data_IF_517451067426
#
_entry.id   IF_517451067426
#
_cell.length_a   1.000
_cell.length_b   1.000
_cell.length_c   1.000
_cell.angle_alpha   90.00
_cell.angle_beta   90.00
_cell.angle_gamma   90.00
#
_symmetry.space_group_name_H-M   'P 1'
#
loop_
_entity.id
_entity.type
_entity.pdbx_description
1 polymer ?
#
# COMPACT_ATOMS: atom_id res chain seq x y z
N UNK A 1 45.94 -22.22 -60.79
CA UNK A 1 45.24 -21.22 -59.74
C UNK A 1 43.41 -21.10 -60.02
N UNK A 2 43.44 -21.77 -58.53
CA UNK A 2 41.90 -21.79 -58.87
C UNK A 2 41.34 -20.76 -58.11
N UNK A 3 40.21 -20.11 -57.97
CA UNK A 3 39.43 -19.18 -57.95
C UNK A 3 38.86 -18.96 -56.37
N UNK A 4 39.54 -18.14 -55.85
CA UNK A 4 38.95 -18.62 -53.95
C UNK A 4 37.79 -16.91 -54.50
N UNK A 5 36.99 -16.72 -54.98
CA UNK A 5 36.36 -15.48 -54.81
C UNK A 5 34.95 -15.50 -54.38
N UNK A 6 34.22 -16.73 -54.87
CA UNK A 6 33.19 -17.23 -54.89
C UNK A 6 32.51 -18.12 -53.19
N UNK A 7 33.34 -18.15 -52.21
CA UNK A 7 32.84 -18.43 -50.84
C UNK A 7 32.50 -17.63 -50.13
N UNK A 8 33.00 -16.60 -50.02
CA UNK A 8 32.94 -15.20 -48.77
C UNK A 8 31.28 -14.94 -49.24
N UNK A 9 30.98 -14.58 -50.69
CA UNK A 9 29.33 -13.85 -50.31
C UNK A 9 28.32 -14.71 -49.62
N UNK A 10 28.24 -16.41 -49.42
CA UNK A 10 26.89 -17.25 -48.92
C UNK A 10 26.78 -17.42 -47.64
N UNK A 11 27.84 -16.58 -46.35
CA UNK A 11 28.17 -16.54 -45.29
C UNK A 11 27.88 -15.49 -44.56
N UNK A 12 27.33 -14.29 -45.65
CA UNK A 12 27.15 -13.26 -44.70
C UNK A 12 25.30 -12.54 -44.97
N UNK A 13 24.87 -13.46 -45.81
CA UNK A 13 22.93 -13.63 -46.07
C UNK A 13 22.82 -14.26 -45.18
N UNK A 14 23.02 -15.17 -44.57
CA UNK A 14 22.67 -15.66 -43.76
C UNK A 14 22.03 -15.84 -42.07
N UNK A 15 23.52 -14.94 -41.51
CA UNK A 15 23.08 -14.72 -40.53
C UNK A 15 22.37 -13.21 -40.32
N UNK A 16 22.06 -12.11 -41.70
CA UNK A 16 21.51 -11.72 -41.20
C UNK A 16 19.78 -11.80 -41.93
N UNK A 17 19.63 -13.19 -42.62
CA UNK A 17 18.28 -13.55 -42.38
C UNK A 17 17.82 -13.84 -40.86
N UNK A 18 18.50 -15.03 -40.65
CA UNK A 18 18.38 -15.19 -39.00
C UNK A 18 17.81 -14.11 -38.17
N UNK A 19 18.82 -12.85 -38.19
CA UNK A 19 18.74 -11.89 -37.26
C UNK A 19 17.52 -10.76 -37.35
N UNK A 20 16.88 -10.61 -38.93
CA UNK A 20 15.68 -10.02 -39.50
C UNK A 20 14.54 -10.72 -39.01
N UNK A 21 14.49 -12.15 -39.20
CA UNK A 21 13.48 -13.19 -38.34
C UNK A 21 13.31 -12.79 -36.84
N UNK A 22 14.60 -12.93 -36.42
CA UNK A 22 14.49 -12.87 -34.51
C UNK A 22 13.83 -11.65 -34.26
N UNK A 23 14.57 -10.53 -34.70
CA UNK A 23 13.69 -9.24 -34.87
C UNK A 23 12.39 -9.22 -35.15
N UNK A 24 11.64 -9.57 -36.43
CA UNK A 24 10.39 -9.88 -36.42
C UNK A 24 9.77 -10.60 -35.56
N UNK A 25 10.12 -11.43 -34.95
CA UNK A 25 9.75 -12.31 -33.82
C UNK A 25 9.41 -11.58 -32.52
N UNK A 26 10.67 -10.55 -32.12
CA UNK A 26 10.44 -9.82 -31.34
C UNK A 26 9.43 -8.81 -30.90
N UNK A 27 9.59 -7.97 -32.61
CA UNK A 27 8.13 -7.04 -32.72
C UNK A 27 7.04 -7.95 -32.32
N UNK A 28 6.83 -8.89 -32.94
CA UNK A 28 5.41 -9.58 -33.10
C UNK A 28 5.09 -9.74 -31.19
N UNK A 29 5.65 -10.19 -30.65
CA UNK A 29 5.81 -10.38 -29.36
C UNK A 29 5.56 -9.15 -28.28
N UNK A 30 6.32 -8.11 -28.36
CA UNK A 30 5.64 -6.76 -28.39
C UNK A 30 4.62 -6.31 -28.73
N UNK A 31 4.12 -6.45 -29.67
CA UNK A 31 3.13 -5.89 -30.59
C UNK A 31 1.44 -6.75 -29.60
N UNK A 32 1.72 -8.04 -29.53
CA UNK A 32 0.64 -8.66 -28.65
C UNK A 32 0.78 -8.17 -27.05
N UNK A 33 2.04 -8.24 -26.27
CA UNK A 33 1.93 -7.27 -25.52
C UNK A 33 1.51 -6.20 -25.07
N UNK A 34 1.66 -4.78 -25.81
CA UNK A 34 0.97 -3.74 -26.07
C UNK A 34 -0.45 -4.19 -25.92
N UNK A 35 -0.72 -4.81 -26.83
CA UNK A 35 -2.43 -5.33 -27.05
C UNK A 35 -2.79 -5.66 -25.94
N UNK A 36 -1.93 -6.37 -25.47
CA UNK A 36 -2.67 -6.80 -23.32
C UNK A 36 -2.72 -5.89 -22.79
N UNK A 37 -1.63 -4.72 -22.26
CA UNK A 37 -2.09 -4.04 -21.66
C UNK A 37 -2.74 -3.21 -21.98
N UNK A 38 -2.88 -2.98 -23.47
CA UNK A 38 -4.68 -2.02 -23.92
C UNK A 38 -5.27 -2.56 -23.04
N UNK A 39 -5.76 -3.70 -23.12
CA UNK A 39 -7.18 -4.53 -22.80
C UNK A 39 -7.07 -4.45 -20.87
N UNK A 40 -5.85 -4.69 -20.57
CA UNK A 40 -6.07 -4.26 -18.88
C UNK A 40 -5.69 -3.17 -18.38
N UNK A 41 -6.07 -1.85 -19.40
CA UNK A 41 -6.33 -0.60 -18.96
C UNK A 41 -7.49 -0.49 -18.96
N UNK A 42 -8.36 -0.76 -20.60
CA UNK A 42 -9.37 -0.91 -20.30
C UNK A 42 -10.37 -1.44 -19.48
N UNK A 43 -9.78 -2.83 -18.72
CA UNK A 43 -10.40 -3.43 -17.49
C UNK A 43 -10.81 -2.82 -16.56
N UNK A 44 -9.77 -1.78 -16.11
CA UNK A 44 -9.35 -1.23 -14.79
C UNK A 44 -10.43 -0.20 -14.79
N UNK A 45 -10.46 0.53 -16.33
CA UNK A 45 -11.48 1.53 -16.09
C UNK A 45 -12.81 0.80 -15.97
N UNK A 46 -12.97 -0.33 -16.47
CA UNK A 46 -14.47 -0.22 -16.00
C UNK A 46 -14.42 -0.81 -14.77
N UNK A 47 -13.56 -1.30 -13.96
CA UNK A 47 -13.74 -1.95 -12.76
C UNK A 47 -13.63 -0.49 -11.89
N UNK A 48 -13.10 0.55 -11.97
CA UNK A 48 -13.04 1.25 -11.20
C UNK A 48 -14.51 2.08 -9.80
N UNK A 49 -15.93 1.52 -10.71
CA UNK A 49 -17.18 2.05 -10.10
C UNK A 49 -17.36 1.48 -9.20
N UNK A 50 -17.32 -0.32 -9.55
CA UNK A 50 -16.99 -1.54 -8.00
C UNK A 50 -16.05 -1.13 -7.53
N UNK A 51 -14.94 -0.59 -7.66
CA UNK A 51 -13.86 -0.65 -6.69
C UNK A 51 -14.42 0.31 -5.48
N UNK A 52 -14.51 1.62 -5.86
CA UNK A 52 -14.89 2.44 -5.00
C UNK A 52 -15.87 2.38 -4.01
N UNK A 53 -17.17 1.26 -4.73
CA UNK A 53 -18.27 1.20 -4.24
C UNK A 53 -18.40 -0.04 -3.18
N UNK A 54 -16.85 -0.63 -3.19
CA UNK A 54 -16.38 -1.94 -2.53
C UNK A 54 -16.25 -1.37 -1.25
N UNK A 55 -15.06 -0.34 -1.57
CA UNK A 55 -14.38 0.21 -0.63
C UNK A 55 -15.37 1.15 0.38
N UNK A 56 -16.26 2.20 0.07
CA UNK A 56 -16.98 2.66 0.46
C UNK A 56 -17.96 1.55 1.48
N UNK A 57 -18.36 0.21 0.81
CA UNK A 57 -19.30 0.07 1.57
C UNK A 57 -18.61 -1.08 3.13
N UNK A 58 -17.01 -1.26 2.72
CA UNK A 58 -16.33 -1.92 3.67
C UNK A 58 -15.69 -1.09 4.52
N UNK A 59 -15.71 0.25 4.29
CA UNK A 59 -15.31 0.96 5.42
C UNK A 59 -15.74 1.21 6.31
N UNK A 60 -17.20 1.17 6.92
CA UNK A 60 -17.57 1.03 8.07
C UNK A 60 -17.38 -0.30 8.56
N UNK A 61 -17.08 -1.31 8.10
CA UNK A 61 -17.03 -2.27 8.35
C UNK A 61 -15.54 -3.16 8.64
N UNK A 62 -14.46 -1.92 8.62
CA UNK A 62 -13.48 -2.31 8.36
C UNK A 62 -12.65 -1.63 9.65
N UNK A 63 -13.41 -0.19 9.92
CA UNK A 63 -12.86 0.67 11.29
C UNK A 63 -14.50 0.67 11.93
N UNK A 64 -15.03 -0.45 12.43
CA UNK A 64 -16.59 -0.72 13.59
C UNK A 64 -16.27 0.50 14.48
N UNK A 65 -15.24 1.09 14.80
CA UNK A 65 -15.20 2.06 16.17
C UNK A 65 -15.92 2.95 15.54
N UNK A 66 -16.77 3.60 16.77
CA UNK A 66 -17.57 4.78 15.86
C UNK A 66 -17.14 6.28 16.92
N UNK A 67 -16.65 5.72 18.29
CA UNK A 67 -16.10 6.59 18.86
C UNK A 67 -15.47 8.02 18.85
N UNK A 68 -15.30 9.14 19.09
CA UNK A 68 -14.28 9.96 18.80
C UNK A 68 -12.74 9.40 19.38
N UNK A 69 -12.09 10.25 18.74
CA UNK A 69 -10.14 9.81 19.50
C UNK A 69 -9.87 9.69 21.11
N UNK A 70 -10.40 10.56 22.16
CA UNK A 70 -10.71 10.62 22.84
C UNK A 70 -11.30 9.44 23.66
N UNK A 71 -12.50 9.29 23.01
CA UNK A 71 -13.23 7.73 23.56
C UNK A 71 -12.66 6.92 23.99
N UNK A 72 -12.22 6.68 22.17
CA UNK A 72 -11.11 5.15 21.65
C UNK A 72 -9.95 4.92 21.94
N UNK A 73 -9.22 6.53 22.66
CA UNK A 73 -8.40 6.46 23.97
C UNK A 73 -8.66 5.80 24.96
N UNK A 74 -9.14 6.34 25.75
CA UNK A 74 -10.17 5.82 26.87
C UNK A 74 -10.38 4.34 26.75
N UNK A 75 -11.16 3.99 25.69
CA UNK A 75 -11.46 2.50 25.66
C UNK A 75 -10.01 1.96 25.26
N UNK A 76 -8.97 1.93 24.81
CA UNK A 76 -7.78 1.33 24.82
C UNK A 76 -6.84 1.29 26.14
N UNK A 77 -6.80 2.23 26.52
CA UNK A 77 -6.40 2.34 28.19
C UNK A 77 -6.65 1.69 29.13
N UNK A 78 -8.40 1.21 28.63
CA UNK A 78 -8.87 0.14 29.95
C UNK A 78 -8.60 -0.98 29.82
N UNK A 79 -8.20 -1.42 28.26
CA UNK A 79 -7.63 -3.38 28.02
C UNK A 79 -6.24 -3.05 27.03
N UNK A 80 -6.47 -2.98 25.70
CA UNK A 80 -5.14 -3.40 24.81
C UNK A 80 -3.84 -2.25 25.58
N UNK A 81 -4.08 -1.31 25.95
CA UNK A 81 -3.08 -0.67 26.61
C UNK A 81 -2.97 -0.08 27.86
N UNK A 82 -3.71 -1.12 28.92
CA UNK A 82 -3.30 -1.43 30.47
C UNK A 82 -2.16 -2.11 30.85
N UNK A 83 -1.27 -2.20 31.67
CA UNK A 83 -0.67 -2.74 32.39
C UNK A 83 -0.46 -4.19 32.08
N UNK A 84 -1.68 -5.17 32.05
CA UNK A 84 -1.62 -5.98 32.05
C UNK A 84 -1.65 -6.83 30.58
N UNK A 85 -2.58 -5.95 29.86
CA UNK A 85 -2.61 -5.46 28.44
C UNK A 85 -0.96 -5.59 27.55
N UNK A 86 -0.34 -4.52 28.20
CA UNK A 86 1.33 -4.75 27.50
C UNK A 86 2.31 -5.57 28.47
N UNK A 87 1.74 -6.36 29.42
CA UNK A 87 2.66 -6.89 30.06
C UNK A 87 2.38 -8.91 29.01
N UNK A 88 1.18 -8.56 28.60
CA UNK A 88 0.71 -9.83 27.44
C UNK A 88 1.79 -10.28 26.28
N UNK A 89 2.44 -8.75 25.99
CA UNK A 89 3.55 -9.15 24.98
C UNK A 89 2.65 -8.51 23.38
N UNK A 90 1.28 -8.96 23.32
CA UNK A 90 0.51 -8.68 22.36
C UNK A 90 0.11 -7.31 21.99
N UNK A 91 0.11 -7.10 20.53
CA UNK A 91 -0.05 -5.72 20.14
C UNK A 91 -1.43 -5.90 19.78
N UNK A 92 -2.00 -4.17 19.39
CA UNK A 92 -3.46 -4.06 19.60
C UNK A 92 -3.72 -4.50 18.13
N UNK A 93 -4.68 -5.52 18.50
CA UNK A 93 -5.23 -6.27 17.50
C UNK A 93 -6.20 -5.59 16.21
N UNK A 94 -6.74 -4.53 17.39
CA UNK A 94 -7.67 -3.72 16.64
C UNK A 94 -7.12 -2.93 15.09
N UNK A 95 -5.57 -2.34 15.89
CA UNK A 95 -4.72 -1.63 15.06
C UNK A 95 -4.07 -3.02 13.72
N UNK A 96 -3.84 -3.93 14.22
CA UNK A 96 -3.09 -5.02 13.52
C UNK A 96 -4.28 -5.42 12.24
N UNK A 97 -5.27 -5.68 12.52
CA UNK A 97 -6.16 -6.22 11.55
C UNK A 97 -6.37 -4.64 10.61
N UNK A 98 -7.25 -3.67 11.22
CA UNK A 98 -7.27 -2.98 10.39
C UNK A 98 -5.74 -1.94 9.57
N UNK A 99 -4.94 -2.42 9.95
CA UNK A 99 -3.59 -2.32 9.23
C UNK A 99 -3.48 -3.17 7.99
N UNK A 100 -3.41 -4.23 8.54
CA UNK A 100 -3.50 -5.76 7.92
C UNK A 100 -4.13 -5.32 6.58
N UNK A 101 -5.83 -4.74 6.32
CA UNK A 101 -6.43 -4.12 5.31
C UNK A 101 -6.20 -3.14 4.45
N UNK A 102 -6.01 -2.36 5.13
CA UNK A 102 -5.59 -1.34 4.71
C UNK A 102 -3.67 -1.12 3.81
N UNK A 103 -3.27 -2.08 4.21
CA UNK A 103 -1.50 -2.39 3.36
C UNK A 103 -2.24 -2.81 2.12
N UNK A 104 -3.28 -4.04 2.42
CA UNK A 104 -3.16 -5.29 1.39
C UNK A 104 -3.98 -3.97 -0.14
N UNK A 105 -5.13 -3.26 0.59
CA UNK A 105 -5.73 -2.50 -0.46
C UNK A 105 -4.70 -1.09 -1.35
N UNK A 106 -3.37 -0.61 -0.61
CA UNK A 106 -2.61 0.35 -1.12
C UNK A 106 -1.57 -0.71 -2.26
N UNK A 107 -1.71 -1.85 -2.18
CA UNK A 107 -0.46 -2.62 -2.37
C UNK A 107 -1.53 -3.34 -4.05
N UNK A 108 -2.67 -3.33 -3.67
CA UNK A 108 -3.58 -3.20 -5.14
C UNK A 108 -3.53 -1.68 -5.95
N UNK A 109 -3.73 -1.06 -5.00
CA UNK A 109 -3.79 0.27 -5.97
C UNK A 109 -2.48 0.80 -6.16
N UNK A 110 -1.58 0.56 -5.95
CA UNK A 110 -0.33 0.45 -6.61
C UNK A 110 -0.51 -0.10 -7.74
N UNK A 111 -0.65 -1.35 -7.52
CA UNK A 111 -0.41 -1.95 -9.00
C UNK A 111 -1.12 -1.54 -10.03
N UNK A 112 -2.75 -1.78 -9.40
CA UNK A 112 -3.50 -0.85 -10.47
C UNK A 112 -3.02 0.20 -11.25
N UNK A 113 -2.84 1.70 -10.33
CA UNK A 113 -2.73 2.82 -10.79
C UNK A 113 -1.37 2.62 -12.11
N UNK A 114 -0.08 1.86 -11.28
CA UNK A 114 0.63 1.52 -12.26
C UNK A 114 0.45 0.92 -13.50
N UNK A 115 -0.34 -0.02 -13.96
CA UNK A 115 -1.11 -0.50 -14.62
C UNK A 115 -2.40 0.66 -16.04
N UNK A 116 -2.69 1.62 -15.01
CA UNK A 116 -3.61 2.90 -15.73
C UNK A 116 -2.28 3.65 -16.33
N UNK A 117 -1.21 3.84 -15.18
CA UNK A 117 -0.63 4.85 -16.08
C UNK A 117 0.47 4.67 -17.40
N UNK A 118 0.49 3.20 -17.58
CA UNK A 118 0.71 2.46 -18.59
C UNK A 118 0.34 2.26 -19.72
N UNK A 119 -1.36 2.39 -19.29
CA UNK A 119 -2.53 2.69 -20.10
C UNK A 119 -1.86 4.04 -21.26
N UNK A 120 -2.22 5.21 -20.07
CA UNK A 120 -2.42 6.57 -20.37
C UNK A 120 -0.81 6.32 -21.50
N UNK A 121 0.30 6.31 -20.91
CA UNK A 121 1.56 6.32 -21.67
C UNK A 121 1.32 5.46 -23.32
N UNK A 122 0.59 4.46 -23.63
CA UNK A 122 0.47 3.88 -24.38
C UNK A 122 0.14 4.82 -25.28
N UNK A 123 -0.97 5.49 -24.95
CA UNK A 123 -1.72 6.40 -25.96
C UNK A 123 -1.39 7.88 -26.14
N UNK A 124 -0.37 8.10 -25.89
CA UNK A 124 1.16 9.46 -26.20
C UNK A 124 1.20 9.00 -27.71
N UNK A 125 0.68 10.04 -28.60
CA UNK A 125 1.27 10.04 -30.12
C UNK A 125 2.02 10.54 -30.11
N UNK A 126 3.27 10.23 -31.75
CA UNK A 126 4.38 11.06 -31.89
C UNK A 126 4.10 12.71 -31.85
N UNK A 127 5.24 13.03 -31.32
CA UNK A 127 5.34 14.38 -31.20
C UNK A 127 5.21 15.05 -32.80
N UNK A 128 4.36 16.11 -32.59
CA UNK A 128 4.12 17.01 -33.95
C UNK A 128 3.78 18.46 -33.59
N UNK A 129 3.60 19.20 -34.90
CA UNK A 129 3.66 21.15 -34.46
C UNK A 129 2.25 20.68 -34.60
N UNK A 130 1.14 21.69 -33.51
CA UNK A 130 -0.21 21.45 -33.08
C UNK A 130 -0.75 20.51 -33.07
N UNK A 131 -2.44 20.54 -32.74
CA UNK A 131 -3.47 19.41 -32.44
C UNK A 131 -2.76 18.71 -31.12
N UNK A 132 -1.91 19.35 -29.94
CA UNK A 132 -1.52 18.95 -28.79
C UNK A 132 -2.94 18.67 -27.32
N UNK A 133 -3.67 20.00 -27.69
CA UNK A 133 -4.65 19.65 -25.88
C UNK A 133 -4.79 18.49 -25.49
N UNK A 134 -4.89 17.50 -26.16
CA UNK A 134 -5.33 16.13 -25.90
C UNK A 134 -4.23 15.26 -25.24
N UNK A 135 -2.95 15.36 -25.70
CA UNK A 135 -1.68 15.69 -25.32
C UNK A 135 -1.47 15.71 -24.21
N UNK A 136 -1.65 17.37 -23.78
CA UNK A 136 -1.53 17.80 -22.38
C UNK A 136 -2.78 17.43 -21.42
N UNK A 137 -3.81 17.21 -22.11
CA UNK A 137 -4.48 16.37 -21.02
C UNK A 137 -4.20 14.97 -20.75
N UNK A 138 -3.64 13.98 -21.49
CA UNK A 138 -3.30 13.00 -20.93
C UNK A 138 -1.76 12.95 -20.32
N UNK A 139 -0.99 14.13 -20.49
CA UNK A 139 0.28 14.53 -19.85
C UNK A 139 -0.07 14.96 -18.32
N UNK A 140 -1.31 15.75 -18.03
CA UNK A 140 -2.02 16.25 -16.76
C UNK A 140 -2.57 14.65 -15.70
N UNK A 141 -3.00 14.24 -16.67
CA UNK A 141 -3.40 12.99 -16.19
C UNK A 141 -2.45 11.87 -15.44
N UNK A 142 -1.43 11.76 -16.35
CA UNK A 142 -0.42 10.49 -16.26
C UNK A 142 0.89 11.42 -15.01
N UNK A 143 0.68 12.92 -15.36
CA UNK A 143 1.46 13.40 -13.90
C UNK A 143 0.83 13.05 -12.73
N UNK A 144 -1.08 12.94 -12.20
CA UNK A 144 -1.60 13.21 -11.28
C UNK A 144 -1.20 11.23 -10.98
N UNK A 145 -1.29 10.45 -11.43
CA UNK A 145 -1.55 9.31 -11.62
C UNK A 145 -0.14 8.44 -10.77
N UNK A 146 1.37 9.37 -11.01
CA UNK A 146 2.52 9.59 -10.75
C UNK A 146 2.41 10.15 -9.30
N UNK A 147 1.97 11.23 -9.11
CA UNK A 147 1.68 11.85 -7.64
C UNK A 147 0.80 10.90 -6.61
N UNK A 148 0.00 9.51 -7.09
CA UNK A 148 -0.99 9.38 -6.36
C UNK A 148 0.09 7.56 -6.48
N UNK A 149 0.59 7.27 -7.34
CA UNK A 149 1.89 5.96 -7.19
C UNK A 149 3.21 6.63 -5.67
N UNK A 150 3.10 7.80 -5.87
CA UNK A 150 4.33 8.02 -4.74
C UNK A 150 3.72 8.05 -3.56
N UNK A 151 2.23 8.39 -3.28
CA UNK A 151 1.41 8.46 -2.19
C UNK A 151 1.84 7.43 -1.62
N UNK A 152 0.71 6.16 -2.35
CA UNK A 152 0.80 5.12 -1.96
C UNK A 152 1.88 4.51 -1.24
N UNK A 153 3.03 4.92 -2.16
CA UNK A 153 4.37 4.22 -1.47
C UNK A 153 4.64 4.73 -0.23
N UNK A 154 4.45 6.40 0.06
CA UNK A 154 5.02 7.05 0.94
C UNK A 154 4.35 6.35 2.38
N UNK A 155 2.99 6.47 1.90
CA UNK A 155 1.89 5.80 2.94
C UNK A 155 2.53 4.59 3.72
N UNK A 156 2.59 3.41 2.74
CA UNK A 156 3.05 1.90 2.99
C UNK A 156 4.32 2.23 3.99
N UNK A 157 5.77 2.94 3.44
CA UNK A 157 6.57 3.54 3.93
C UNK A 157 6.14 3.78 5.94
N UNK A 158 4.97 5.02 5.75
CA UNK A 158 4.98 5.53 7.05
C UNK A 158 4.40 4.47 8.03
N UNK A 159 3.20 3.99 7.43
CA UNK A 159 2.44 2.32 8.05
C UNK A 159 3.53 0.99 8.76
N UNK A 160 4.63 0.95 8.22
CA UNK A 160 5.74 0.11 8.48
C UNK A 160 6.23 0.54 10.34
N UNK A 161 5.79 1.58 10.65
CA UNK A 161 6.93 2.15 11.18
C UNK A 161 6.10 2.19 12.74
N UNK A 162 4.79 1.76 12.01
CA UNK A 162 3.55 1.52 13.90
C UNK A 162 4.40 0.51 14.90
N UNK A 163 4.42 -0.56 14.47
CA UNK A 163 5.12 -1.41 15.58
C UNK A 163 6.56 -1.25 16.26
N UNK A 164 7.17 -0.18 15.50
CA UNK A 164 8.59 0.08 16.03
C UNK A 164 8.56 1.23 16.81
N UNK A 165 7.64 2.22 16.44
CA UNK A 165 7.00 3.45 17.31
C UNK A 165 6.02 2.70 18.88
N UNK A 166 5.26 1.88 18.72
CA UNK A 166 5.22 1.30 19.83
C UNK A 166 5.68 0.40 20.80
N UNK A 167 6.99 -0.21 19.89
CA UNK A 167 7.61 -1.01 20.81
C UNK A 167 8.60 -0.25 21.63
N UNK A 168 9.14 0.80 20.77
CA UNK A 168 10.06 1.91 21.70
C UNK A 168 9.45 2.58 23.01
N UNK A 169 8.38 2.86 22.64
CA UNK A 169 7.21 3.38 23.94
C UNK A 169 7.01 2.54 25.07
N UNK A 170 6.97 1.11 24.61
CA UNK A 170 6.29 -0.13 25.47
C UNK A 170 8.04 -0.48 26.59
N UNK A 171 9.53 -0.37 25.76
CA UNK A 171 10.67 0.04 26.16
C UNK A 171 10.79 0.55 26.83
N UNK A 172 10.49 1.77 27.37
CA UNK A 172 10.27 3.03 28.12
C UNK A 172 9.90 2.92 29.36
N UNK A 173 8.47 1.92 29.37
CA UNK A 173 7.82 1.34 30.16
C UNK A 173 8.41 0.63 31.35
N UNK A 174 10.30 0.59 31.27
CA UNK A 174 10.90 -0.27 32.54
C UNK A 174 10.15 -1.23 33.85
N UNK A 175 9.49 -2.31 33.00
CA UNK A 175 8.51 -3.21 33.76
C UNK A 175 10.04 -3.66 34.71
N UNK A 176 10.58 -2.94 35.54
CA UNK A 176 11.31 -3.39 36.58
C UNK A 176 10.60 -4.10 37.14
N UNK A 177 10.28 -5.53 37.44
CA UNK A 177 9.93 -6.00 38.89
C UNK A 177 10.72 -5.98 39.96
N UNK A 178 10.84 -5.09 40.70
CA UNK A 178 11.43 -4.97 42.13
C UNK A 178 10.73 -5.95 42.84
N UNK A 179 11.47 -7.21 42.93
CA UNK A 179 11.24 -8.19 43.70
C UNK A 179 11.44 -7.82 45.60
N UNK A 180 10.00 -7.74 46.02
CA UNK A 180 10.42 -7.16 48.04
C UNK A 180 10.68 -9.13 48.07
N UNK A 181 11.50 -9.85 48.37
CA UNK A 181 11.85 -10.96 49.55
C UNK A 181 11.22 -10.91 50.83
N UNK A 182 10.23 -10.88 51.31
CA UNK A 182 9.73 -11.02 52.66
C UNK A 182 10.08 -12.80 53.28
N UNK A 183 11.02 -13.00 54.23
CA UNK A 183 11.31 -13.61 54.87
C UNK A 183 10.46 -13.77 56.41
N UNK A 184 9.27 -14.65 56.74
CA UNK A 184 9.02 -15.05 57.92
C UNK A 184 9.55 -15.89 58.43
N UNK A 185 10.08 -15.99 59.79
CA UNK A 185 10.68 -16.59 60.83
C UNK A 185 9.31 -16.92 62.04
N UNK A 186 8.64 -18.52 61.95
CA UNK A 186 8.35 -18.65 62.81
C UNK A 186 8.67 -19.54 64.05
N UNK A 187 9.08 -18.77 64.97
CA UNK A 187 9.60 -20.02 66.29
C UNK A 187 8.18 -20.46 67.31
N UNK A 188 7.86 -21.78 66.95
CA UNK A 188 7.12 -22.43 68.00
C UNK A 188 7.99 -23.90 68.47
N UNK A 189 8.48 -23.86 69.78
CA UNK A 189 8.65 -24.50 70.75
C UNK A 189 9.53 -26.14 70.45
N UNK A 190 11.10 -25.85 69.64
CA UNK A 190 11.45 -26.54 69.37
C UNK A 190 11.71 -26.63 68.01
N UNK A 191 11.25 -25.83 66.91
CA UNK A 191 10.96 -26.02 65.29
C UNK A 191 11.11 -24.69 64.92
N UNK A 192 12.05 -24.06 64.03
CA UNK A 192 12.04 -22.70 63.22
C UNK A 192 11.39 -23.40 61.82
N UNK A 193 10.58 -22.60 61.41
CA UNK A 193 10.16 -22.81 60.17
C UNK A 193 10.27 -21.31 58.89
N UNK A 194 11.11 -21.32 58.29
CA UNK A 194 11.15 -20.01 57.53
C UNK A 194 10.19 -20.23 56.22
N UNK A 195 9.29 -19.37 55.44
CA UNK A 195 9.11 -18.89 54.66
C UNK A 195 9.00 -17.71 54.00
N UNK A 196 9.67 -17.96 52.53
CA UNK A 196 9.81 -16.79 51.83
C UNK A 196 8.37 -16.63 50.88
N UNK A 197 8.27 -14.84 50.92
CA UNK A 197 7.21 -14.75 50.52
C UNK A 197 7.39 -13.40 49.55
N UNK A 198 7.79 -13.44 47.97
CA UNK A 198 8.08 -12.94 47.18
C UNK A 198 7.04 -11.50 46.32
N UNK A 199 7.00 -10.61 46.79
CA UNK A 199 6.28 -9.49 46.10
C UNK A 199 6.76 -8.51 45.39
N UNK A 200 6.38 -8.64 44.04
CA UNK A 200 6.82 -7.59 43.02
C UNK A 200 6.13 -6.25 43.12
N UNK A 201 6.66 -5.36 43.50
CA UNK A 201 6.53 -3.95 43.28
C UNK A 201 6.94 -3.28 41.81
N UNK A 202 6.11 -2.34 40.99
CA UNK A 202 5.91 -1.58 40.01
C UNK A 202 6.27 -0.33 40.53
N UNK A 203 7.01 0.05 40.65
CA UNK A 203 7.34 1.57 40.77
C UNK A 203 7.94 2.14 39.34
N UNK A 204 7.73 2.58 38.21
CA UNK A 204 8.08 3.61 37.69
C UNK A 204 7.10 4.33 37.68
N UNK A 205 8.31 5.81 37.52
CA UNK A 205 7.32 7.28 38.46
C UNK A 205 6.59 7.50 36.75
N UNK A 206 6.94 7.40 35.85
CA UNK A 206 6.52 7.88 34.42
C UNK A 206 5.20 6.73 33.90
N UNK A 207 4.89 6.07 34.36
CA UNK A 207 4.59 5.17 33.76
C UNK A 207 3.07 5.25 33.50
N UNK A 208 2.47 6.11 34.35
CA UNK A 208 1.04 6.50 33.76
C UNK A 208 1.13 7.44 32.73
N UNK A 209 1.90 8.31 32.50
CA UNK A 209 2.15 9.13 31.28
C UNK A 209 2.26 8.24 30.09
N UNK A 210 3.35 6.92 30.15
CA UNK A 210 3.62 6.51 28.82
C UNK A 210 2.78 5.34 28.39
N UNK A 211 1.42 4.74 29.39
CA UNK A 211 0.22 4.57 29.70
C UNK A 211 -0.61 5.00 28.82
N UNK A 212 -0.78 6.28 28.96
CA UNK A 212 -1.76 7.50 28.07
C UNK A 212 -1.20 7.70 26.88
N UNK A 213 0.26 7.81 26.62
CA UNK A 213 1.13 7.61 25.48
C UNK A 213 1.03 6.62 24.28
N UNK A 214 1.05 5.50 24.59
CA UNK A 214 0.89 4.00 23.90
C UNK A 214 -1.22 4.02 23.60
N UNK A 215 -1.65 4.29 24.44
CA UNK A 215 -2.97 4.69 24.33
C UNK A 215 -3.76 5.74 23.35
N UNK A 216 -2.99 6.60 23.01
CA UNK A 216 -3.20 8.22 22.31
C UNK A 216 -2.56 7.60 21.30
N UNK A 217 -1.54 7.01 21.09
CA UNK A 217 -0.60 5.97 19.89
C UNK A 217 -1.38 5.58 18.95
N UNK A 218 -1.74 4.42 19.24
CA UNK A 218 -3.29 3.39 19.26
C UNK A 218 -3.96 3.96 18.68
N UNK A 219 -4.73 4.80 19.24
CA UNK A 219 -6.21 5.55 18.58
C UNK A 219 -5.48 6.58 17.97
N UNK A 220 -4.22 6.99 17.64
CA UNK A 220 -3.87 7.98 16.21
C UNK A 220 -3.70 7.19 15.24
N UNK A 221 -2.80 5.88 15.48
CA UNK A 221 -3.26 5.03 14.11
C UNK A 221 -3.99 4.44 13.86
N UNK A 222 -5.36 4.32 14.80
CA UNK A 222 -6.24 3.90 14.08
C UNK A 222 -7.17 4.89 13.16
N UNK A 223 -7.30 6.17 13.54
CA UNK A 223 -7.88 7.49 12.49
C UNK A 223 -7.02 7.59 11.06
N UNK A 224 -6.10 7.35 11.97
CA UNK A 224 -4.78 7.47 10.45
C UNK A 224 -5.07 6.96 9.24
N UNK A 225 -5.06 5.36 9.42
CA UNK A 225 -5.77 4.11 8.79
C UNK A 225 -6.86 4.25 8.28
N UNK A 226 -8.10 4.83 8.90
CA UNK A 226 -9.08 5.25 8.44
C UNK A 226 -9.38 6.31 7.24
N UNK A 227 -8.42 7.29 7.76
CA UNK A 227 -8.27 8.33 6.62
C UNK A 227 -7.60 8.17 5.85
N UNK A 228 -6.40 7.43 5.35
CA UNK A 228 -5.84 6.76 4.49
C UNK A 228 -6.95 5.81 3.52
N UNK A 229 -7.79 4.94 4.10
CA UNK A 229 -8.27 4.42 3.36
C UNK A 229 -9.64 5.40 2.62
N UNK A 230 -10.10 5.80 3.45
CA UNK A 230 -10.76 7.30 2.72
C UNK A 230 -10.26 8.10 1.28
N UNK A 231 -9.22 8.29 1.58
CA UNK A 231 -7.87 9.15 0.77
C UNK A 231 -8.24 7.95 -0.21
N UNK A 232 -7.76 6.85 -0.09
CA UNK A 232 -7.75 5.75 -1.26
C UNK A 232 -9.24 6.06 -2.04
N UNK A 233 -10.22 5.89 -1.63
CA UNK A 233 -11.38 5.79 -2.27
C UNK A 233 -11.74 7.45 -3.13
N UNK A 234 -10.81 8.40 -2.65
CA UNK A 234 -11.37 9.98 -3.23
C UNK A 234 -9.87 9.77 -4.29
N UNK A 235 -9.06 9.05 -4.44
CA UNK A 235 -7.92 8.45 -5.43
C UNK A 235 -9.03 8.37 -6.43
N UNK A 236 -9.29 7.22 -6.23
CA UNK A 236 -10.19 5.94 -7.19
C UNK A 236 -11.52 7.02 -7.81
N UNK A 237 -12.06 7.70 -7.12
CA UNK A 237 -12.98 8.28 -7.66
C UNK A 237 -12.91 9.61 -8.61
N UNK A 238 -11.24 9.69 -8.38
CA UNK A 238 -10.72 11.24 -8.96
C UNK A 238 -10.23 10.16 -10.24
N UNK A 239 -10.04 9.56 -10.05
CA UNK A 239 -9.53 8.49 -11.76
C UNK A 239 -10.96 8.75 -12.30
N UNK A 240 -11.52 7.90 -11.66
CA UNK A 240 -12.62 7.65 -12.27
C UNK A 240 -13.60 8.93 -13.43
N UNK A 241 -14.01 9.87 -12.63
CA UNK A 241 -14.78 11.12 -13.02
C UNK A 241 -13.45 11.45 -14.03
N UNK A 242 -12.15 12.15 -13.50
CA UNK A 242 -11.24 12.40 -14.91
C UNK A 242 -11.70 11.60 -16.29
N UNK A 243 -11.37 10.24 -15.90
CA UNK A 243 -11.32 9.39 -17.36
C UNK A 243 -12.87 8.91 -17.84
N UNK A 244 -13.84 9.40 -17.19
CA UNK A 244 -15.11 9.45 -17.49
C UNK A 244 -15.38 10.97 -18.54
N UNK A 245 -14.71 11.82 -17.86
CA UNK A 245 -15.13 13.22 -18.69
C UNK A 245 -13.91 13.28 -19.64
N UNK A 246 -12.90 12.50 -19.81
CA UNK A 246 -11.65 12.83 -20.65
C UNK A 246 -11.62 11.65 -21.75
N UNK A 247 -11.68 10.66 -21.36
CA UNK A 247 -11.82 9.31 -22.19
C UNK A 247 -11.37 9.32 -23.63
N UNK A 248 -12.10 10.23 -24.53
CA UNK A 248 -11.70 10.27 -25.90
C UNK A 248 -9.81 11.16 -25.74
N UNK A 249 -9.83 11.91 -25.37
CA UNK A 249 -8.97 12.60 -25.26
C UNK A 249 -7.54 11.36 -24.59
N UNK A 250 -7.99 11.13 -23.52
CA UNK A 250 -7.32 9.70 -22.90
C UNK A 250 -6.49 8.83 -24.31
N UNK A 251 -7.33 8.25 -24.76
CA UNK A 251 -7.51 7.14 -26.01
C UNK A 251 -7.09 7.80 -27.28
N UNK A 252 -7.81 8.95 -27.80
CA UNK A 252 -6.97 9.41 -28.85
C UNK A 252 -7.17 10.82 -28.75
N UNK A 253 -5.65 11.24 -28.38
CA UNK A 253 -5.19 12.88 -27.99
C UNK A 253 -5.79 13.75 -29.31
N UNK A 254 -5.75 13.48 -30.59
CA UNK A 254 -5.67 13.84 -31.78
C UNK A 254 -7.14 13.35 -32.41
N UNK A 255 -8.20 13.06 -31.82
CA UNK A 255 -9.43 12.44 -32.19
C UNK A 255 -9.06 10.88 -32.95
N UNK A 256 -10.55 10.53 -32.99
CA UNK A 256 -10.26 9.23 -34.05
C UNK A 256 -10.15 9.52 -35.39
N UNK A 257 -8.77 8.83 -36.06
CA UNK A 257 -8.73 8.30 -36.90
C UNK A 257 -9.54 7.73 -38.10
N UNK A 258 -10.36 8.25 -39.00
CA UNK A 258 -11.21 7.49 -39.53
C UNK A 258 -10.96 6.22 -40.22
N UNK A 259 -9.68 5.51 -39.44
CA UNK A 259 -9.21 4.38 -39.75
C UNK A 259 -9.35 3.39 -39.15
N UNK A 260 -9.94 3.44 -37.34
CA UNK A 260 -10.21 3.02 -36.37
C UNK A 260 -11.58 2.86 -35.85
N UNK A 261 -12.82 2.27 -36.97
CA UNK A 261 -13.83 1.86 -36.60
C UNK A 261 -13.96 0.64 -36.20
N UNK A 262 -13.57 0.49 -34.85
CA UNK A 262 -13.95 -0.78 -33.60
C UNK A 262 -15.17 0.05 -33.30
N UNK A 263 -16.28 -0.67 -33.74
CA UNK A 263 -17.63 -0.06 -33.15
C UNK A 263 -17.82 -1.30 -32.18
N UNK A 264 -18.15 -0.91 -30.45
CA UNK A 264 -18.36 -1.33 -29.36
C UNK A 264 -19.67 -0.22 -28.42
N UNK A 265 -20.91 -0.87 -29.14
CA UNK A 265 -21.54 -0.14 -28.21
C UNK A 265 -21.59 -1.29 -26.63
#
# INVERSE_FOLDING_TARGET
>A
MVDQSVTKKRRLSNGTATTKEAAAHTQEKLDELIKRFDSVGESIVKELPSLILDLEERLPKIFTRTEDIVELEDAFAKKECSSEGIQSGKPNPVIVEANRIVTKEFDKASEKLSKLQRFVLMHVPREEDGNNFGVEVQAQFNGKLGEYLKWCDDTQDENKVYHQARAEIIRQMEFERAVEERETVCEKEDKVTTSKATKSVVNVPQLGDLLSYVSRHDALQYFTLKNELQELISMYLHCYIYLKNNYEKIRWPRGKSEGMNMHMY
#
